data_IF_903104689129
#
_entry.id   IF_903104689129
#
_cell.length_a   1.000
_cell.length_b   1.000
_cell.length_c   1.000
_cell.angle_alpha   90.00
_cell.angle_beta   90.00
_cell.angle_gamma   90.00
#
_symmetry.space_group_name_H-M   'P 1'
#
loop_
_entity.id
_entity.type
_entity.pdbx_description
1 polymer ?
#
# COMPACT_ATOMS: atom_id res chain seq x y z
N UNK A 1 -43.77 -47.98 49.09
CA UNK A 1 -42.77 -47.38 47.93
C UNK A 1 -43.41 -46.98 46.94
N UNK A 2 -43.40 -45.80 46.58
CA UNK A 2 -42.67 -45.00 45.63
C UNK A 2 -43.49 -45.36 44.25
N UNK A 3 -44.13 -44.17 43.74
CA UNK A 3 -43.53 -42.47 43.26
C UNK A 3 -44.48 -42.54 42.31
N UNK A 4 -44.71 -41.20 42.25
CA UNK A 4 -45.45 -40.00 41.30
C UNK A 4 -45.04 -40.41 40.07
N UNK A 5 -45.60 -40.15 39.24
CA UNK A 5 -45.38 -40.21 37.21
C UNK A 5 -46.40 -38.84 37.09
N UNK A 6 -46.40 -37.42 37.69
CA UNK A 6 -47.01 -36.63 36.84
C UNK A 6 -46.57 -36.30 35.44
N UNK A 7 -47.19 -36.69 34.44
CA UNK A 7 -46.77 -36.28 33.04
C UNK A 7 -47.44 -34.54 33.19
N UNK A 8 -46.08 -33.50 32.83
CA UNK A 8 -46.56 -32.42 32.62
C UNK A 8 -46.75 -31.97 31.23
N UNK A 9 -47.72 -30.91 30.76
CA UNK A 9 -47.72 -30.68 29.08
C UNK A 9 -46.90 -29.91 28.92
N UNK A 10 -46.55 -29.79 27.33
CA UNK A 10 -45.20 -29.32 26.77
C UNK A 10 -45.66 -27.32 26.64
N UNK A 11 -44.52 -26.90 27.20
CA UNK A 11 -44.23 -25.41 27.31
C UNK A 11 -44.38 -24.54 25.90
N UNK A 12 -45.54 -24.37 25.49
CA UNK A 12 -44.90 -23.56 24.41
C UNK A 12 -44.96 -21.93 24.62
N UNK A 13 -43.70 -22.03 23.84
CA UNK A 13 -42.54 -21.08 24.10
C UNK A 13 -43.65 -19.75 23.34
N UNK A 14 -43.55 -18.40 23.81
CA UNK A 14 -44.29 -17.56 22.78
C UNK A 14 -43.16 -16.85 21.96
N UNK A 15 -44.15 -17.14 20.67
CA UNK A 15 -43.30 -16.63 19.36
C UNK A 15 -42.82 -14.86 19.72
N UNK A 16 -41.99 -14.36 19.54
CA UNK A 16 -41.56 -12.75 19.75
C UNK A 16 -42.30 -12.25 18.99
N UNK A 17 -43.10 -11.64 19.19
CA UNK A 17 -44.08 -10.38 17.48
C UNK A 17 -43.29 -9.50 17.48
N UNK A 18 -43.18 -9.28 16.19
CA UNK A 18 -42.80 -8.17 15.14
C UNK A 18 -41.75 -7.21 15.31
N UNK A 19 -41.33 -7.49 16.58
CA UNK A 19 -40.79 -5.74 17.00
C UNK A 19 -39.07 -6.47 16.63
N UNK A 20 -38.70 -7.26 17.06
CA UNK A 20 -37.13 -7.72 16.27
C UNK A 20 -37.10 -7.70 14.33
N UNK A 21 -38.37 -7.91 13.80
CA UNK A 21 -37.95 -7.59 12.41
C UNK A 21 -37.80 -6.32 11.78
N UNK A 22 -38.83 -5.45 12.77
CA UNK A 22 -38.05 -3.61 12.70
C UNK A 22 -36.82 -3.42 12.33
N UNK A 23 -36.74 -3.82 13.73
CA UNK A 23 -34.76 -3.34 14.63
C UNK A 23 -33.33 -4.29 13.61
N UNK A 24 -34.16 -5.73 13.07
CA UNK A 24 -33.56 -6.32 12.31
C UNK A 24 -33.40 -5.60 10.39
N UNK A 25 -34.35 -4.91 10.03
CA UNK A 25 -34.75 -4.75 8.77
C UNK A 25 -33.88 -3.24 8.53
N UNK A 26 -33.48 -1.91 9.99
CA UNK A 26 -33.31 -1.32 10.18
C UNK A 26 -31.29 -1.35 10.18
N UNK A 27 -31.35 -2.40 11.14
CA UNK A 27 -29.74 -2.69 10.87
C UNK A 27 -29.06 -3.33 9.65
N UNK A 28 -29.94 -3.83 8.96
CA UNK A 28 -29.79 -4.27 7.58
C UNK A 28 -29.95 -3.34 6.54
N UNK A 29 -30.58 -2.34 6.37
CA UNK A 29 -30.62 -1.16 5.68
C UNK A 29 -29.06 0.01 5.99
N UNK A 30 -29.04 -0.10 7.42
CA UNK A 30 -27.93 0.83 8.27
C UNK A 30 -26.28 -0.19 7.15
N UNK A 31 -26.33 -1.82 7.51
CA UNK A 31 -25.35 -2.31 6.99
C UNK A 31 -25.13 -2.07 5.66
N UNK A 32 -26.18 -1.84 3.99
CA UNK A 32 -26.26 -2.04 3.36
C UNK A 32 -25.61 -0.03 2.27
N UNK A 33 -26.16 0.92 3.72
CA UNK A 33 -25.59 2.16 3.45
C UNK A 33 -23.90 2.41 3.72
N UNK A 34 -23.22 1.34 5.00
CA UNK A 34 -22.05 1.59 4.95
C UNK A 34 -21.35 0.71 3.77
N UNK A 35 -21.50 -0.28 2.21
CA UNK A 35 -20.87 -1.13 1.86
C UNK A 35 -20.29 0.10 0.60
N UNK A 36 -19.69 0.20 0.81
CA UNK A 36 -18.53 1.65 -0.01
C UNK A 36 -18.01 0.53 -1.15
N UNK A 37 -18.89 1.13 -2.53
CA UNK A 37 -18.03 0.65 -3.73
C UNK A 37 -16.49 1.08 -3.71
N UNK A 38 -15.88 -0.13 -3.90
CA UNK A 38 -14.29 -0.25 -4.26
C UNK A 38 -14.00 0.71 -5.76
N UNK A 39 -14.24 2.23 -5.62
CA UNK A 39 -14.05 2.68 -7.44
C UNK A 39 -12.75 3.16 -7.39
N UNK A 40 -11.67 2.73 -7.25
CA UNK A 40 -10.09 2.43 -8.15
C UNK A 40 -10.56 1.52 -9.27
N UNK A 41 -9.70 2.35 -10.38
CA UNK A 41 -9.51 1.50 -11.61
C UNK A 41 -8.48 0.31 -11.23
N UNK A 42 -8.62 -0.76 -12.08
CA UNK A 42 -7.59 -1.88 -12.02
C UNK A 42 -6.32 -1.72 -12.58
N UNK A 43 -5.43 -1.12 -11.74
CA UNK A 43 -4.07 -1.12 -12.23
C UNK A 43 -3.22 -2.36 -13.31
N UNK A 44 -3.36 -2.10 -14.29
CA UNK A 44 -2.84 -3.34 -15.19
C UNK A 44 -1.13 -2.41 -15.31
N UNK A 45 -0.57 -3.05 -15.51
CA UNK A 45 1.00 -2.51 -15.93
C UNK A 45 0.84 -2.79 -17.78
N UNK A 46 1.03 -1.37 -18.64
CA UNK A 46 1.57 -1.64 -19.81
C UNK A 46 2.21 -2.62 -20.38
N UNK A 47 1.43 -2.69 -21.26
CA UNK A 47 2.70 -3.79 -22.24
C UNK A 47 3.51 -3.82 -22.22
N UNK A 48 4.98 -4.46 -22.35
CA UNK A 48 6.26 -3.68 -22.83
C UNK A 48 6.58 -3.50 -24.43
N UNK A 49 7.15 -2.39 -24.67
CA UNK A 49 7.27 -1.96 -26.05
C UNK A 49 7.73 -3.53 -27.21
N UNK A 50 7.01 -3.21 -28.04
CA UNK A 50 7.17 -4.60 -28.75
C UNK A 50 8.67 -4.99 -29.72
N UNK A 51 9.41 -4.00 -29.13
CA UNK A 51 10.89 -3.48 -29.86
C UNK A 51 11.78 -4.99 -28.95
N UNK A 52 12.05 -5.74 -29.95
CA UNK A 52 12.85 -6.57 -29.86
C UNK A 52 14.35 -6.80 -29.89
N UNK A 53 14.85 -5.14 -30.08
CA UNK A 53 16.34 -5.01 -30.04
C UNK A 53 16.68 -3.81 -29.78
N UNK A 54 17.81 -3.27 -29.27
CA UNK A 54 18.21 -2.03 -28.91
C UNK A 54 18.75 -1.52 -30.01
N UNK A 55 19.31 -1.90 -31.35
CA UNK A 55 19.39 -1.52 -32.67
C UNK A 55 18.54 -1.99 -33.91
N UNK A 56 18.92 -1.12 -34.93
CA UNK A 56 18.19 -0.78 -36.12
C UNK A 56 18.69 -2.37 -36.57
N UNK A 57 19.84 -2.61 -37.01
CA UNK A 57 20.24 -3.89 -37.46
C UNK A 57 21.26 -5.18 -36.40
N UNK A 58 21.26 -5.78 -36.30
CA UNK A 58 22.12 -6.94 -35.79
C UNK A 58 23.37 -6.46 -35.73
N UNK A 59 24.20 -5.87 -34.29
CA UNK A 59 25.44 -6.09 -33.93
C UNK A 59 26.51 -6.85 -34.17
N UNK A 60 27.18 -6.88 -34.64
CA UNK A 60 28.31 -8.76 -34.46
C UNK A 60 29.65 -8.12 -33.91
N UNK A 61 29.61 -9.14 -32.72
CA UNK A 61 30.46 -8.92 -31.45
C UNK A 61 31.77 -9.92 -32.09
N UNK A 62 33.20 -9.20 -31.61
CA UNK A 62 34.15 -9.69 -32.17
C UNK A 62 34.01 -11.64 -31.79
N UNK A 63 34.79 -12.32 -33.02
CA UNK A 63 34.48 -14.10 -32.92
C UNK A 63 35.59 -14.23 -31.53
N UNK A 64 35.18 -15.28 -30.92
CA UNK A 64 35.95 -16.02 -29.69
C UNK A 64 37.34 -15.77 -30.31
N UNK A 65 38.96 -15.77 -29.66
CA UNK A 65 39.96 -15.73 -30.12
C UNK A 65 40.57 -15.49 -31.03
N UNK A 66 39.98 -13.88 -31.24
CA UNK A 66 40.91 -12.95 -31.65
C UNK A 66 41.83 -12.11 -31.01
N UNK A 67 42.41 -11.48 -31.80
CA UNK A 67 43.80 -10.37 -30.52
C UNK A 67 42.48 -9.22 -29.59
N UNK A 68 41.47 -9.41 -29.73
CA UNK A 68 40.80 -8.62 -29.30
C UNK A 68 39.84 -8.71 -28.16
N UNK A 69 39.56 -8.17 -26.46
CA UNK A 69 38.88 -8.71 -25.65
C UNK A 69 37.99 -8.95 -26.23
N UNK A 70 37.37 -10.80 -25.40
CA UNK A 70 35.62 -11.34 -26.03
C UNK A 70 34.72 -10.41 -25.24
N UNK A 71 33.82 -9.75 -26.85
CA UNK A 71 32.41 -9.57 -25.95
C UNK A 71 31.36 -10.31 -26.20
N UNK A 72 30.89 -10.50 -24.87
CA UNK A 72 29.76 -11.10 -25.08
C UNK A 72 27.97 -10.09 -24.45
N UNK A 73 27.06 -9.93 -25.22
CA UNK A 73 25.94 -9.90 -24.49
C UNK A 73 25.30 -10.74 -23.56
N UNK A 74 25.10 -10.57 -22.37
CA UNK A 74 24.11 -11.22 -21.49
C UNK A 74 22.57 -10.46 -21.55
N UNK A 75 21.99 -11.35 -22.18
CA UNK A 75 20.83 -11.35 -21.89
C UNK A 75 19.58 -11.87 -20.69
N UNK A 76 18.72 -10.89 -20.25
CA UNK A 76 18.20 -11.40 -19.24
C UNK A 76 18.04 -11.71 -17.60
N UNK A 77 19.55 -11.02 -17.83
CA UNK A 77 20.42 -10.98 -16.59
C UNK A 77 19.85 -9.60 -15.32
N UNK A 78 19.67 -10.11 -14.36
CA UNK A 78 19.68 -8.69 -13.41
C UNK A 78 20.88 -7.72 -13.27
N UNK A 79 20.92 -6.91 -13.28
CA UNK A 79 22.37 -5.93 -12.96
C UNK A 79 22.73 -6.14 -11.93
N UNK A 80 24.09 -6.33 -11.36
CA UNK A 80 24.75 -6.43 -10.43
C UNK A 80 24.42 -5.24 -9.42
N UNK A 81 24.66 -5.36 -7.98
CA UNK A 81 24.15 -3.77 -7.25
C UNK A 81 25.67 -3.45 -7.04
N UNK A 82 26.48 -3.95 -7.27
CA UNK A 82 28.00 -3.81 -7.38
C UNK A 82 28.73 -3.83 -8.64
N UNK A 83 27.89 -3.41 -9.95
CA UNK A 83 28.11 -3.56 -11.03
C UNK A 83 29.64 -2.85 -11.42
N UNK A 84 30.35 -2.32 -10.57
CA UNK A 84 31.42 -1.62 -10.88
C UNK A 84 33.15 -2.25 -10.27
N UNK A 85 32.54 -3.84 -9.49
CA UNK A 85 33.40 -4.43 -9.55
C UNK A 85 33.92 -5.16 -10.75
N UNK A 86 33.20 -5.30 -11.56
CA UNK A 86 33.78 -5.94 -12.66
C UNK A 86 34.71 -5.28 -13.92
N UNK A 87 35.18 -3.99 -12.96
CA UNK A 87 36.17 -3.33 -13.71
C UNK A 87 37.35 -3.99 -13.05
N UNK A 88 37.48 -4.07 -11.77
CA UNK A 88 38.71 -5.00 -11.17
C UNK A 88 39.40 -4.49 -10.61
N UNK A 89 39.36 -2.95 -10.63
CA UNK A 89 39.97 -1.91 -9.70
C UNK A 89 39.84 -1.56 -8.05
N UNK A 90 40.77 -1.89 -7.18
CA UNK A 90 40.46 -1.73 -5.68
C UNK A 90 40.15 -0.29 -6.00
N UNK A 91 41.21 0.62 -6.48
CA UNK A 91 40.71 2.22 -6.21
C UNK A 91 39.18 2.50 -6.59
N UNK A 92 38.70 2.31 -7.69
CA UNK A 92 37.73 2.04 -7.92
C UNK A 92 36.70 1.85 -6.83
N UNK A 93 36.34 0.69 -6.76
CA UNK A 93 35.84 -0.20 -5.85
C UNK A 93 36.07 0.77 -4.47
N UNK A 94 36.95 1.47 -3.54
CA UNK A 94 37.04 2.41 -2.67
C UNK A 94 36.75 3.47 -2.78
N UNK A 95 36.95 4.28 -4.11
CA UNK A 95 36.14 5.37 -4.34
C UNK A 95 34.67 5.64 -4.11
N UNK A 96 34.15 4.61 -5.11
CA UNK A 96 32.54 4.63 -5.13
C UNK A 96 32.28 4.11 -3.34
N UNK A 97 32.89 3.38 -2.89
CA UNK A 97 32.32 3.12 -1.48
C UNK A 97 32.22 4.44 -0.77
N UNK A 98 33.20 5.01 -0.43
CA UNK A 98 33.46 6.39 0.15
C UNK A 98 32.52 7.62 -0.54
N UNK A 99 32.00 7.54 -1.88
CA UNK A 99 31.14 8.40 -2.48
C UNK A 99 29.49 8.23 -2.06
N UNK A 100 29.33 6.47 -1.89
CA UNK A 100 27.87 6.13 -1.29
C UNK A 100 27.61 6.40 0.29
N UNK A 101 28.98 6.38 0.99
CA UNK A 101 29.03 6.61 2.37
C UNK A 101 28.61 8.07 2.81
N UNK A 102 27.59 8.30 3.01
CA UNK A 102 27.53 9.55 3.30
C UNK A 102 27.19 10.73 2.52
N UNK A 103 26.56 9.85 1.36
CA UNK A 103 25.69 10.77 0.39
C UNK A 103 25.03 11.65 0.37
N UNK A 104 25.16 13.21 0.65
CA UNK A 104 23.87 14.14 0.55
C UNK A 104 22.73 13.94 -0.14
N UNK A 105 23.08 13.51 -1.80
CA UNK A 105 22.47 13.43 -2.42
C UNK A 105 21.66 12.28 -2.21
N UNK A 106 22.03 11.00 -1.80
CA UNK A 106 20.96 9.67 -1.95
C UNK A 106 20.48 9.85 -0.26
N UNK A 107 20.97 10.80 0.78
CA UNK A 107 19.83 11.03 2.05
C UNK A 107 19.08 11.68 1.41
N UNK A 108 18.78 12.93 0.33
CA UNK A 108 17.21 13.84 0.16
C UNK A 108 16.82 13.19 -0.54
N UNK A 109 17.72 11.86 -1.37
CA UNK A 109 16.52 10.75 -2.01
C UNK A 109 15.66 10.26 -1.67
N UNK A 110 16.21 9.83 -0.30
CA UNK A 110 15.33 8.84 0.78
C UNK A 110 14.23 9.94 1.42
N UNK A 111 14.87 11.02 2.24
CA UNK A 111 13.81 11.72 2.65
C UNK A 111 12.53 12.25 1.81
N UNK A 112 12.92 12.60 0.18
CA UNK A 112 11.94 12.62 -1.15
C UNK A 112 11.09 10.99 -0.73
N UNK A 113 11.42 10.13 -1.05
CA UNK A 113 11.06 8.94 -1.10
C UNK A 113 9.69 8.69 0.79
N UNK A 114 10.58 8.83 1.32
CA UNK A 114 9.85 8.74 2.46
C UNK A 114 8.77 10.11 2.99
N UNK A 115 9.02 10.93 2.38
CA UNK A 115 7.85 11.70 2.15
C UNK A 115 6.87 11.88 1.55
N UNK A 116 6.80 11.24 0.17
CA UNK A 116 5.95 10.37 -0.51
C UNK A 116 4.96 9.02 0.25
N UNK A 117 5.31 8.43 0.99
CA UNK A 117 5.11 7.69 1.76
C UNK A 117 3.78 7.96 2.90
N UNK A 118 4.83 9.37 3.34
CA UNK A 118 4.04 9.71 4.84
C UNK A 118 2.93 10.48 3.83
N UNK A 119 3.02 10.77 2.68
CA UNK A 119 1.49 11.37 1.97
C UNK A 119 0.55 10.32 1.89
N UNK A 120 0.85 9.36 1.37
CA UNK A 120 0.17 8.13 0.88
C UNK A 120 -0.74 7.34 2.63
N UNK A 121 0.07 7.41 2.97
CA UNK A 121 -0.41 7.25 4.74
C UNK A 121 -1.73 8.12 5.20
N UNK A 122 -0.99 9.64 5.18
CA UNK A 122 -2.18 10.63 5.32
C UNK A 122 -3.21 10.47 4.17
N UNK A 123 -3.45 9.85 3.08
CA UNK A 123 -4.46 9.93 2.28
C UNK A 123 -5.17 8.82 2.58
N UNK A 124 -4.57 7.83 3.31
CA UNK A 124 -5.55 6.34 3.76
C UNK A 124 -6.10 6.81 5.05
N UNK A 125 -5.55 7.80 5.99
CA UNK A 125 -6.22 7.88 7.14
C UNK A 125 -7.71 8.23 6.78
N UNK A 126 -8.19 8.90 5.75
CA UNK A 126 -9.34 9.25 4.82
C UNK A 126 -10.53 8.13 5.01
N UNK A 127 -10.06 6.98 5.14
CA UNK A 127 -10.84 5.55 5.08
C UNK A 127 -11.11 5.13 6.73
N UNK A 128 -10.41 5.95 7.68
CA UNK A 128 -10.88 5.46 8.83
C UNK A 128 -11.65 6.23 9.59
N UNK A 129 -12.72 6.06 10.78
CA UNK A 129 -13.24 7.32 11.15
C UNK A 129 -12.27 8.43 12.34
N UNK A 130 -12.57 9.47 11.78
CA UNK A 130 -12.07 10.62 12.26
C UNK A 130 -12.37 11.09 13.91
N UNK A 131 -11.25 11.04 14.70
CA UNK A 131 -11.82 11.34 15.88
C UNK A 131 -11.11 13.22 16.64
N UNK A 132 -11.92 14.20 16.56
CA UNK A 132 -11.54 15.42 17.08
C UNK A 132 -11.75 15.90 18.36
N UNK A 133 -11.21 16.68 18.72
CA UNK A 133 -11.93 17.51 20.07
C UNK A 133 -12.15 18.72 20.17
N UNK A 134 -12.72 19.73 19.66
CA UNK A 134 -13.10 20.98 19.60
C UNK A 134 -13.74 21.70 21.39
N UNK A 135 -13.13 22.65 21.90
CA UNK A 135 -13.89 23.35 22.50
C UNK A 135 -13.96 24.79 22.32
N UNK A 136 -14.73 25.53 21.97
CA UNK A 136 -15.35 27.17 22.15
C UNK A 136 -15.59 27.68 23.27
N UNK A 137 -15.60 28.84 23.57
CA UNK A 137 -15.46 29.76 24.53
C UNK A 137 -16.32 31.14 24.04
N UNK A 138 -17.42 31.39 23.82
CA UNK A 138 -17.90 32.91 23.31
C UNK A 138 -18.54 33.56 24.56
N UNK A 139 -18.29 34.53 25.10
CA UNK A 139 -18.84 35.26 25.94
C UNK A 139 -19.44 36.68 25.31
N UNK A 140 -19.99 37.26 25.93
CA UNK A 140 -21.01 38.43 24.91
C UNK A 140 -21.30 39.38 26.16
N UNK A 141 -20.76 40.78 26.12
CA UNK A 141 -21.43 41.43 27.40
C UNK A 141 -22.17 42.43 26.45
N UNK A 142 -23.48 42.75 26.70
CA UNK A 142 -23.79 43.87 26.32
C UNK A 142 -23.96 44.74 27.46
N UNK A 143 -22.79 46.16 27.03
CA UNK A 143 -22.56 47.26 27.36
C UNK A 143 -24.05 48.31 27.25
N UNK A 144 -25.30 48.44 28.08
CA UNK A 144 -26.41 49.46 28.04
C UNK A 144 -25.51 50.38 27.96
N UNK A 145 -24.85 51.05 26.78
CA UNK A 145 -24.53 52.92 26.74
C UNK A 145 -26.27 53.35 26.61
N UNK A 146 -26.53 54.21 28.04
CA UNK A 146 -27.19 55.09 27.80
C UNK A 146 -26.97 56.20 27.45
#
# INVERSE_FOLDING_TARGET
>A
MTSCASAEPPRERPRPRGRGRRAAAWGAVAGLLLAGCAVGPNFTRPPAPAATGYTREPVALPPPGGTDIEQRFVTETAVARQWWELFRSPQLNETIALALTGSPTLASARATLAQAEAVVAQVRGIYYPQVDVAGTAKSSSARDTT
#
